data_IF_465711116454
#
_entry.id   IF_465711116454
#
_cell.length_a   1.000
_cell.length_b   1.000
_cell.length_c   1.000
_cell.angle_alpha   90.00
_cell.angle_beta   90.00
_cell.angle_gamma   90.00
#
_symmetry.space_group_name_H-M   'P 1'
#
loop_
_entity.id
_entity.type
_entity.pdbx_description
1 polymer ?
#
# COMPACT_ATOMS: atom_id res chain seq x y z
N UNK A 1 9.14 -7.54 -11.86
CA UNK A 1 10.22 -6.72 -11.11
C UNK A 1 9.83 -5.83 -11.82
N UNK A 2 10.03 -5.09 -10.92
CA UNK A 2 9.41 -3.51 -11.03
C UNK A 2 10.06 -3.05 -12.45
N UNK A 3 9.44 -2.43 -13.46
CA UNK A 3 9.87 -1.82 -14.26
C UNK A 3 10.72 -0.08 -14.47
N UNK A 4 11.86 -0.33 -14.02
CA UNK A 4 12.88 0.88 -13.70
C UNK A 4 13.25 1.51 -15.17
N UNK A 5 12.74 2.99 -14.92
CA UNK A 5 12.47 3.64 -16.07
C UNK A 5 13.60 4.71 -15.67
N UNK A 6 14.75 4.83 -16.19
CA UNK A 6 15.60 6.20 -16.25
C UNK A 6 15.44 7.22 -17.07
N UNK A 7 14.68 7.99 -16.48
CA UNK A 7 14.11 9.54 -17.32
C UNK A 7 15.20 10.38 -17.45
N UNK A 8 15.02 10.98 -18.85
CA UNK A 8 16.44 11.85 -19.33
C UNK A 8 16.17 13.42 -18.52
N UNK A 9 15.87 13.65 -17.38
CA UNK A 9 15.72 14.59 -16.17
C UNK A 9 16.79 13.91 -15.24
N UNK A 10 17.43 12.73 -15.14
CA UNK A 10 18.33 12.04 -14.58
C UNK A 10 16.99 11.31 -13.10
N UNK A 11 15.93 11.49 -13.00
CA UNK A 11 14.85 10.77 -12.34
C UNK A 11 14.33 9.18 -12.55
N UNK A 12 14.29 8.46 -11.54
CA UNK A 12 13.90 7.26 -11.74
C UNK A 12 12.80 6.28 -11.47
N UNK A 13 11.39 6.63 -12.27
CA UNK A 13 10.17 6.44 -12.07
C UNK A 13 10.22 4.45 -11.94
N UNK A 14 10.09 3.93 -10.60
CA UNK A 14 9.56 2.63 -10.40
C UNK A 14 8.41 2.30 -11.03
N UNK A 15 8.22 2.10 -11.91
CA UNK A 15 6.57 1.60 -12.49
C UNK A 15 6.40 0.39 -11.70
N UNK A 16 5.72 0.68 -10.49
CA UNK A 16 5.57 -0.70 -9.66
C UNK A 16 3.62 -0.60 -10.19
N UNK A 17 3.38 -2.35 -11.05
CA UNK A 17 2.43 -2.81 -11.38
C UNK A 17 1.18 -2.63 -10.01
N UNK A 18 -0.18 -2.40 -9.28
CA UNK A 18 -0.66 -2.79 -8.71
C UNK A 18 -1.17 -4.08 -8.32
N UNK A 19 -0.89 -4.77 -9.06
CA UNK A 19 -0.70 -6.37 -9.41
C UNK A 19 0.42 -6.86 -8.25
N UNK A 20 1.75 -6.61 -8.60
CA UNK A 20 2.94 -6.82 -7.69
C UNK A 20 2.83 -5.82 -6.55
N UNK A 21 2.42 -4.90 -6.47
CA UNK A 21 2.13 -4.43 -4.88
C UNK A 21 1.24 -5.40 -4.16
N UNK A 22 0.62 -5.95 -4.64
CA UNK A 22 -1.25 -7.33 -4.06
C UNK A 22 -0.23 -8.55 -3.92
N UNK A 23 0.82 -9.26 -4.91
CA UNK A 23 1.45 -9.97 -4.48
C UNK A 23 2.62 -10.25 -3.25
N UNK A 24 3.11 -8.71 -2.89
CA UNK A 24 4.07 -8.14 -2.28
C UNK A 24 3.46 -8.34 -0.88
N UNK A 25 2.18 -7.48 -0.88
CA UNK A 25 1.23 -7.30 0.28
C UNK A 25 1.15 -8.75 0.80
N UNK A 26 0.70 -9.63 -0.12
CA UNK A 26 0.06 -11.22 0.22
C UNK A 26 1.18 -11.48 1.12
N UNK A 27 2.55 -12.19 0.46
CA UNK A 27 3.76 -12.18 0.94
C UNK A 27 4.10 -11.61 1.92
N UNK A 28 3.84 -10.80 2.25
CA UNK A 28 4.63 -9.73 4.00
C UNK A 28 3.24 -9.97 4.44
N UNK A 29 2.02 -10.15 4.14
CA UNK A 29 0.92 -10.39 5.23
C UNK A 29 1.02 -11.79 5.76
N UNK A 30 1.86 -13.30 5.31
CA UNK A 30 1.42 -14.62 5.05
C UNK A 30 2.72 -14.32 6.25
N UNK A 31 4.05 -13.60 5.93
CA UNK A 31 5.24 -13.82 6.64
C UNK A 31 5.20 -13.31 7.85
N UNK A 32 4.15 -12.33 8.44
CA UNK A 32 3.70 -11.53 9.59
C UNK A 32 2.52 -11.32 9.92
N UNK A 33 1.79 -12.81 10.64
CA UNK A 33 0.41 -13.03 11.35
C UNK A 33 -0.15 -11.49 11.94
N UNK A 34 0.60 -10.94 12.62
CA UNK A 34 0.30 -9.40 13.58
C UNK A 34 -0.43 -8.56 11.97
N UNK A 35 0.36 -8.70 11.20
CA UNK A 35 -0.07 -7.67 9.95
C UNK A 35 -1.14 -7.79 9.38
N UNK A 36 -1.22 -9.29 9.15
CA UNK A 36 -2.78 -9.62 8.73
C UNK A 36 -4.29 -9.04 9.63
N UNK A 37 -3.77 -9.20 11.24
CA UNK A 37 -4.71 -8.78 12.16
C UNK A 37 -5.04 -6.94 11.92
N UNK A 38 -3.83 -6.83 12.05
CA UNK A 38 -3.73 -4.91 11.21
C UNK A 38 -4.45 -5.02 10.49
N UNK A 39 -4.07 -5.20 9.14
CA UNK A 39 -4.70 -5.27 7.86
C UNK A 39 -6.51 -5.52 7.77
N UNK A 40 -6.44 -6.52 8.51
CA UNK A 40 -7.84 -7.11 9.27
C UNK A 40 -8.51 -5.96 9.22
N UNK A 41 -8.09 -5.01 10.44
CA UNK A 41 -8.68 -4.15 11.18
C UNK A 41 -8.87 -2.74 10.47
N UNK A 42 -7.93 -2.39 9.46
CA UNK A 42 -7.53 -1.24 8.70
C UNK A 42 -9.07 -1.48 7.58
N UNK A 43 -9.34 -3.01 7.24
CA UNK A 43 -10.25 -2.87 6.36
C UNK A 43 -11.53 -3.18 6.86
N UNK A 44 -11.99 -2.70 8.05
CA UNK A 44 -13.60 -2.56 8.79
C UNK A 44 -13.60 -1.23 8.58
N UNK A 45 -14.99 -1.36 8.30
CA UNK A 45 -15.91 -0.23 7.93
C UNK A 45 -15.51 1.38 9.33
N UNK A 46 -15.07 0.66 10.42
CA UNK A 46 -14.66 2.11 11.22
C UNK A 46 -13.27 2.21 11.45
N UNK A 47 -12.46 1.69 11.10
CA UNK A 47 -10.90 2.24 10.53
C UNK A 47 -11.43 2.84 9.39
N UNK A 48 -11.90 2.73 7.87
CA UNK A 48 -12.20 3.03 7.01
C UNK A 48 -12.45 4.54 7.13
N UNK A 49 -13.62 4.82 7.64
CA UNK A 49 -14.24 6.11 8.40
C UNK A 49 -13.72 7.08 8.97
N UNK A 50 -12.82 6.35 10.06
CA UNK A 50 -11.69 7.18 10.98
C UNK A 50 -11.15 7.69 10.01
N UNK A 51 -10.30 6.97 9.01
CA UNK A 51 -9.25 7.05 8.27
C UNK A 51 -9.86 8.53 7.16
N UNK A 52 -11.02 8.21 7.21
CA UNK A 52 -11.69 9.12 5.71
C UNK A 52 -11.69 10.54 6.67
N UNK A 53 -11.98 10.47 7.73
CA UNK A 53 -12.36 11.54 8.78
C UNK A 53 -10.90 12.18 9.03
N UNK A 54 -10.16 11.96 9.53
CA UNK A 54 -8.88 11.93 9.91
C UNK A 54 -8.53 12.81 8.17
N UNK A 55 -8.36 12.56 7.08
CA UNK A 55 -8.02 12.51 6.13
C UNK A 55 -8.70 14.18 6.02
N UNK A 56 -9.80 13.67 5.87
CA UNK A 56 -10.83 15.26 5.77
C UNK A 56 -10.37 16.02 6.89
N UNK A 57 -10.02 16.17 7.79
CA UNK A 57 -9.37 17.09 8.94
C UNK A 57 -8.47 17.18 8.26
N UNK A 58 -7.21 17.09 7.86
CA UNK A 58 -6.08 17.74 7.01
C UNK A 58 -6.11 18.20 6.43
N UNK A 59 -7.26 17.68 5.36
CA UNK A 59 -7.61 19.00 4.05
C UNK A 59 -7.95 19.91 4.41
#
# INVERSE_FOLDING_TARGET
MPEVTKNLDGTTTFSINSDELRDWRDRVVERAPELKRLLAVAASPQARATLAFLKSALD
#
